data_IF_013877374300
#
_entry.id   IF_013877374300
#
_cell.length_a   1.000
_cell.length_b   1.000
_cell.length_c   1.000
_cell.angle_alpha   90.00
_cell.angle_beta   90.00
_cell.angle_gamma   90.00
#
_symmetry.space_group_name_H-M   'P 1'
#
loop_
_entity.id
_entity.type
_entity.pdbx_description
1 polymer ?
#
# COMPACT_ATOMS: atom_id res chain seq x y z
N UNK A 1 60.51 -28.63 -34.65
CA UNK A 1 59.70 -28.26 -33.36
C UNK A 1 58.96 -27.13 -32.46
N UNK A 2 57.63 -27.25 -33.18
CA UNK A 2 57.40 -25.59 -32.14
C UNK A 2 56.37 -25.77 -31.40
N UNK A 3 56.42 -25.92 -29.66
CA UNK A 3 55.66 -25.62 -28.72
C UNK A 3 54.76 -24.95 -28.97
N UNK A 4 53.07 -25.18 -29.47
CA UNK A 4 52.12 -23.60 -29.02
C UNK A 4 52.12 -24.49 -27.55
N UNK A 5 52.00 -22.80 -26.63
CA UNK A 5 51.36 -23.10 -25.38
C UNK A 5 50.36 -22.46 -25.32
N UNK A 6 49.20 -23.08 -24.87
CA UNK A 6 47.75 -22.37 -25.12
C UNK A 6 47.42 -22.25 -23.60
N UNK A 7 47.42 -20.66 -23.38
CA UNK A 7 46.88 -19.96 -22.40
C UNK A 7 45.91 -20.11 -22.06
N UNK A 8 45.02 -20.93 -21.58
CA UNK A 8 43.45 -20.77 -20.59
C UNK A 8 43.26 -19.86 -19.75
N UNK A 9 42.42 -18.72 -20.32
CA UNK A 9 41.28 -18.20 -19.30
C UNK A 9 40.45 -18.50 -18.37
N UNK A 10 40.91 -18.72 -17.24
CA UNK A 10 39.79 -18.97 -16.66
C UNK A 10 38.79 -17.67 -16.18
N UNK A 11 37.76 -17.42 -17.04
CA UNK A 11 36.76 -16.51 -16.91
C UNK A 11 36.33 -16.87 -15.46
N UNK A 12 36.81 -16.46 -14.14
CA UNK A 12 36.05 -16.15 -12.77
C UNK A 12 34.72 -15.46 -12.79
N UNK A 13 33.97 -16.06 -13.12
CA UNK A 13 32.28 -15.69 -12.63
C UNK A 13 32.54 -15.10 -11.27
N UNK A 14 32.65 -14.12 -10.89
CA UNK A 14 31.83 -13.54 -9.97
C UNK A 14 30.59 -13.58 -9.95
N UNK A 15 30.03 -14.30 -8.75
CA UNK A 15 28.80 -14.36 -8.92
C UNK A 15 28.61 -13.10 -7.77
N UNK A 16 28.05 -12.00 -8.00
CA UNK A 16 27.87 -11.15 -7.09
C UNK A 16 26.81 -11.08 -6.58
N UNK A 17 27.02 -11.69 -5.00
CA UNK A 17 25.99 -11.79 -4.08
C UNK A 17 24.85 -10.24 -4.08
N UNK A 18 23.95 -9.91 -4.54
CA UNK A 18 23.37 -8.53 -3.89
C UNK A 18 22.49 -9.19 -3.12
N UNK A 19 23.60 -8.25 -1.91
CA UNK A 19 22.52 -7.97 -0.42
C UNK A 19 21.34 -7.17 -1.00
N UNK A 20 20.13 -7.21 -0.47
CA UNK A 20 19.54 -5.89 -0.10
C UNK A 20 19.76 -4.68 -0.63
N UNK A 21 19.11 -4.11 -1.32
CA UNK A 21 19.27 -2.78 -1.48
C UNK A 21 19.09 -1.68 0.31
N UNK A 22 19.75 -1.27 0.66
CA UNK A 22 19.52 -0.91 1.77
C UNK A 22 19.32 0.82 1.43
N UNK A 23 18.33 1.55 1.47
CA UNK A 23 18.35 3.10 1.09
C UNK A 23 18.40 4.02 2.14
N UNK A 24 19.13 4.96 2.33
CA UNK A 24 19.20 5.63 3.29
C UNK A 24 18.05 6.20 3.91
N UNK A 25 18.37 6.30 5.38
CA UNK A 25 16.95 7.12 5.95
C UNK A 25 16.75 8.74 5.38
N UNK A 26 16.01 9.02 4.81
CA UNK A 26 15.80 10.61 4.51
C UNK A 26 14.89 11.33 5.90
N UNK A 27 15.98 12.59 6.27
CA UNK A 27 15.59 13.06 7.00
C UNK A 27 14.21 13.88 6.58
N UNK A 28 13.04 13.81 7.57
CA UNK A 28 11.34 14.61 7.40
C UNK A 28 11.76 16.19 8.14
N UNK A 29 12.47 16.79 7.17
CA UNK A 29 13.00 18.30 7.25
C UNK A 29 11.84 18.94 6.51
N UNK A 30 11.67 20.48 6.15
CA UNK A 30 11.37 21.58 5.61
C UNK A 30 11.77 21.45 3.97
N UNK A 31 13.35 21.26 3.73
CA UNK A 31 13.67 20.96 2.47
C UNK A 31 13.24 19.67 1.45
N UNK A 32 12.85 18.31 2.15
CA UNK A 32 12.47 17.32 1.93
C UNK A 32 10.61 18.09 1.43
N UNK A 33 9.82 18.29 2.69
CA UNK A 33 8.58 19.06 2.58
C UNK A 33 8.66 19.46 1.50
N UNK A 34 9.18 20.75 1.42
CA UNK A 34 9.02 21.30 0.19
C UNK A 34 9.19 20.67 -1.53
N UNK A 35 10.38 20.12 -1.38
CA UNK A 35 10.21 19.11 -2.33
C UNK A 35 9.54 18.35 -2.98
N UNK A 36 8.54 17.75 -1.83
CA UNK A 36 7.67 16.86 -2.17
C UNK A 36 6.45 17.64 -2.43
N UNK A 37 6.25 18.87 -1.74
CA UNK A 37 5.16 20.20 -2.34
C UNK A 37 5.17 20.34 -3.61
N UNK A 38 6.73 20.71 -3.98
CA UNK A 38 6.83 21.04 -5.56
C UNK A 38 6.68 20.05 -6.87
N UNK A 39 6.76 18.94 -6.06
CA UNK A 39 6.65 17.53 -7.22
C UNK A 39 5.33 17.61 -7.09
N UNK A 40 4.57 17.43 -6.24
CA UNK A 40 3.20 17.25 -6.01
C UNK A 40 1.85 17.61 -6.74
N UNK A 41 1.11 17.08 -7.19
CA UNK A 41 0.24 18.04 -8.21
C UNK A 41 -0.72 19.24 -7.66
N UNK A 42 -1.11 20.27 -8.04
CA UNK A 42 -1.73 21.41 -7.74
C UNK A 42 -3.43 21.08 -7.78
N UNK A 43 -3.69 20.32 -8.86
CA UNK A 43 -5.47 20.29 -9.43
C UNK A 43 -5.52 18.49 -9.21
N UNK A 44 -6.23 18.49 -8.97
CA UNK A 44 -7.23 16.91 -8.86
C UNK A 44 -7.75 16.79 -10.26
N UNK A 45 -7.15 15.55 -11.15
CA UNK A 45 -7.55 15.14 -12.73
C UNK A 45 -9.47 15.20 -12.96
N UNK A 46 -9.90 14.86 -11.67
CA UNK A 46 -11.27 14.27 -11.83
C UNK A 46 -11.99 14.74 -11.24
N UNK A 47 -13.04 15.63 -11.73
CA UNK A 47 -14.09 16.63 -11.20
C UNK A 47 -14.52 16.12 -9.89
N UNK A 48 -14.90 17.10 -9.00
CA UNK A 48 -15.11 16.78 -7.55
C UNK A 48 -16.56 17.79 -6.93
N UNK A 49 -16.99 17.08 -6.38
CA UNK A 49 -18.59 18.20 -6.29
C UNK A 49 -18.50 18.75 -4.89
N UNK A 50 -17.69 17.90 -4.00
CA UNK A 50 -17.59 19.12 -2.68
C UNK A 50 -16.27 18.23 -1.93
N UNK A 51 -15.74 19.28 -1.17
CA UNK A 51 -14.29 18.91 -0.31
C UNK A 51 -14.57 17.44 0.59
N UNK A 52 -14.01 16.25 0.44
CA UNK A 52 -14.02 15.15 1.48
C UNK A 52 -13.34 15.33 2.03
N UNK A 53 -13.89 14.65 3.56
CA UNK A 53 -13.14 14.81 5.11
C UNK A 53 -12.42 13.35 5.00
N UNK A 54 -11.08 13.02 5.55
CA UNK A 54 -10.71 11.81 5.04
C UNK A 54 -9.63 11.66 6.52
N UNK A 55 -9.85 10.33 7.39
CA UNK A 55 -9.86 9.83 8.33
C UNK A 55 -7.84 9.82 7.89
N UNK A 56 -6.61 10.26 8.24
CA UNK A 56 -5.12 9.46 8.21
C UNK A 56 -5.16 8.78 9.39
N UNK A 57 -4.96 7.90 9.32
CA UNK A 57 -4.58 6.45 10.69
C UNK A 57 -3.24 6.08 10.13
N UNK A 58 -2.49 6.18 11.16
CA UNK A 58 -1.29 6.10 11.21
C UNK A 58 -0.66 5.01 12.18
N UNK A 59 -1.16 4.51 13.27
CA UNK A 59 -1.42 3.77 14.29
C UNK A 59 -0.13 2.25 13.62
N UNK A 60 0.91 2.10 14.25
CA UNK A 60 1.58 0.77 14.14
C UNK A 60 0.98 0.15 15.78
N UNK A 61 1.47 -1.04 15.50
CA UNK A 61 1.62 -1.97 17.19
C UNK A 61 2.23 -3.11 17.08
N UNK A 62 3.45 -3.06 15.54
CA UNK A 62 3.89 -4.05 15.00
C UNK A 62 4.75 -3.89 14.33
N UNK A 63 5.45 -4.12 13.12
CA UNK A 63 6.71 -3.51 12.77
C UNK A 63 6.63 -1.81 12.66
N UNK A 64 7.24 -1.35 12.71
CA UNK A 64 7.30 0.39 12.77
C UNK A 64 8.04 0.91 11.54
N UNK A 65 7.51 0.97 10.33
CA UNK A 65 8.03 1.36 8.77
C UNK A 65 8.39 3.28 9.16
N UNK A 66 9.65 3.37 9.26
CA UNK A 66 10.89 4.72 9.29
C UNK A 66 10.01 5.70 8.00
N UNK A 67 9.43 5.21 7.19
CA UNK A 67 8.70 6.28 6.62
C UNK A 67 7.24 6.60 6.54
N UNK A 68 6.48 6.41 7.72
CA UNK A 68 4.99 6.76 7.98
C UNK A 68 5.08 8.37 7.86
N UNK A 69 5.51 9.17 9.23
CA UNK A 69 5.18 10.30 9.07
C UNK A 69 5.38 10.93 7.38
N UNK A 70 6.64 10.54 6.38
CA UNK A 70 6.74 10.70 5.34
C UNK A 70 5.25 11.01 4.54
N UNK A 71 4.96 9.71 4.44
CA UNK A 71 4.08 8.88 4.00
C UNK A 71 2.48 9.88 4.44
N UNK A 72 2.60 10.56 5.88
CA UNK A 72 1.45 10.88 5.99
C UNK A 72 1.15 12.69 5.51
N UNK A 73 3.06 13.20 5.55
CA UNK A 73 3.09 14.03 4.98
C UNK A 73 2.66 14.84 3.36
N UNK A 74 2.97 13.34 2.76
CA UNK A 74 2.30 13.14 1.15
C UNK A 74 1.21 13.55 1.37
N UNK A 75 -0.08 12.60 2.12
CA UNK A 75 -1.34 12.68 2.19
C UNK A 75 -1.97 14.37 2.39
N UNK A 76 -1.31 14.53 3.14
CA UNK A 76 -1.09 15.68 3.64
C UNK A 76 -0.85 16.78 2.80
N UNK A 77 -0.23 17.08 2.17
CA UNK A 77 0.61 17.93 0.80
C UNK A 77 -0.62 17.50 -0.31
N UNK A 78 -1.18 16.43 -0.82
CA UNK A 78 -1.98 16.39 -1.75
C UNK A 78 -3.36 17.15 -1.36
N UNK A 79 -3.49 16.49 -0.44
CA UNK A 79 -4.85 17.36 0.14
C UNK A 79 -4.89 18.91 0.21
N UNK A 80 -4.12 19.34 0.95
CA UNK A 80 -4.09 21.41 0.95
C UNK A 80 -3.25 21.58 -0.66
N UNK A 81 -2.69 21.12 -1.12
CA UNK A 81 -2.02 21.35 -2.45
C UNK A 81 -3.59 21.63 -3.31
N UNK A 82 -4.52 20.42 -3.50
CA UNK A 82 -5.58 20.43 -4.07
C UNK A 82 -6.96 21.06 -3.40
N UNK A 83 -6.66 21.29 -2.09
CA UNK A 83 -8.28 21.75 -1.59
C UNK A 83 -9.19 21.04 -1.58
N UNK A 84 -8.65 19.66 -1.94
CA UNK A 84 -9.94 18.95 -2.26
C UNK A 84 -10.37 18.23 -0.62
N UNK A 85 -9.36 17.64 -0.43
CA UNK A 85 -9.42 16.67 0.89
C UNK A 85 -9.24 17.85 2.23
N UNK A 86 -10.15 17.52 3.17
CA UNK A 86 -9.73 17.86 4.16
C UNK A 86 -9.40 16.67 5.33
N UNK A 87 -7.62 16.40 5.94
CA UNK A 87 -7.05 15.22 6.28
C UNK A 87 -7.03 15.60 7.60
N UNK A 88 -7.60 14.30 8.55
CA UNK A 88 -7.97 14.49 9.61
C UNK A 88 -6.54 13.31 10.41
N UNK A 89 -5.36 13.65 10.21
CA UNK A 89 -4.19 13.04 10.99
C UNK A 89 -4.63 11.93 12.33
N UNK A 90 -4.36 10.87 12.82
CA UNK A 90 -4.61 10.39 14.07
C UNK A 90 -4.19 8.78 14.32
N UNK A 91 -3.58 8.30 15.53
CA UNK A 91 -3.82 7.48 15.62
C UNK A 91 -4.80 6.59 16.93
N UNK A 92 -5.15 7.47 17.21
CA UNK A 92 -6.40 6.83 17.87
C UNK A 92 -6.89 5.91 17.52
N UNK A 93 -7.39 4.78 17.93
CA UNK A 93 -8.49 3.77 17.60
C UNK A 93 -9.87 4.18 17.72
N UNK A 94 -10.15 4.87 18.50
CA UNK A 94 -11.69 5.45 18.94
C UNK A 94 -12.45 6.01 17.41
N UNK A 95 -11.32 6.46 16.46
CA UNK A 95 -11.73 7.08 15.50
C UNK A 95 -12.56 6.02 14.64
N UNK A 96 -12.69 4.96 14.92
CA UNK A 96 -13.01 3.53 14.35
C UNK A 96 -14.69 3.29 15.13
N UNK A 97 -15.15 4.04 16.10
CA UNK A 97 -16.18 3.78 16.32
C UNK A 97 -17.10 4.10 15.60
N UNK A 98 -18.49 3.89 15.36
CA UNK A 98 -19.58 4.16 14.60
C UNK A 98 -20.00 5.48 14.49
N UNK A 99 -20.15 5.93 15.17
CA UNK A 99 -20.45 7.32 15.24
C UNK A 99 -19.21 8.24 14.87
N UNK A 100 -18.07 8.11 15.32
CA UNK A 100 -16.49 8.71 14.76
C UNK A 100 -16.04 8.82 13.17
N UNK A 101 -16.61 7.52 12.68
CA UNK A 101 -16.55 7.02 11.16
C UNK A 101 -17.22 7.79 10.21
N UNK A 102 -18.50 8.28 11.05
CA UNK A 102 -19.86 8.52 10.24
C UNK A 102 -19.63 10.28 9.98
N UNK A 103 -18.76 10.94 10.39
CA UNK A 103 -17.89 12.20 10.02
C UNK A 103 -17.02 12.02 9.21
N UNK A 104 -16.42 10.88 8.18
CA UNK A 104 -15.52 10.77 7.63
C UNK A 104 -16.16 10.74 6.06
N UNK A 105 -15.61 10.67 5.04
CA UNK A 105 -15.63 9.98 3.67
C UNK A 105 -14.79 8.79 3.23
N UNK A 106 -13.54 8.93 4.04
CA UNK A 106 -12.47 8.03 3.73
C UNK A 106 -11.78 7.65 4.99
N UNK A 107 -11.43 6.54 4.45
CA UNK A 107 -10.08 6.27 5.67
C UNK A 107 -8.57 6.16 4.82
N UNK A 108 -7.67 6.16 5.40
CA UNK A 108 -6.50 6.03 4.45
C UNK A 108 -5.85 5.30 5.92
N UNK A 109 -5.36 4.02 5.41
CA UNK A 109 -4.63 3.08 6.27
C UNK A 109 -3.21 3.64 6.27
N UNK A 110 -2.41 4.34 7.14
CA UNK A 110 -0.78 4.49 6.44
C UNK A 110 0.17 3.44 7.33
N UNK A 111 0.54 2.44 6.54
CA UNK A 111 1.46 1.57 7.45
C UNK A 111 1.03 0.75 8.80
N UNK A 112 0.05 0.83 8.63
CA UNK A 112 -0.65 0.51 10.08
C UNK A 112 -0.70 -1.16 10.56
N UNK A 113 0.87 -1.33 10.30
CA UNK A 113 1.51 -3.13 10.66
C UNK A 113 0.26 -3.22 12.49
N UNK A 114 0.45 -4.82 12.47
CA UNK A 114 -0.32 -5.15 13.28
C UNK A 114 0.70 -6.00 14.12
N UNK A 115 0.97 -6.20 15.43
CA UNK A 115 1.65 -7.40 15.88
C UNK A 115 1.39 -8.83 15.38
N UNK A 116 2.44 -9.76 15.28
CA UNK A 116 2.57 -10.91 14.28
C UNK A 116 1.82 -12.00 15.07
N UNK A 117 1.39 -12.02 16.53
CA UNK A 117 1.02 -12.98 17.33
C UNK A 117 -0.60 -12.96 16.88
N UNK A 118 -1.57 -12.21 16.89
CA UNK A 118 -2.90 -11.87 16.58
C UNK A 118 -2.87 -11.32 15.23
N UNK A 119 -2.33 -10.70 14.54
CA UNK A 119 -2.61 -9.80 13.50
C UNK A 119 -3.94 -9.02 13.21
N UNK A 120 -4.02 -8.43 14.51
CA UNK A 120 -5.14 -7.78 14.55
C UNK A 120 -5.03 -5.94 15.57
N UNK A 121 -4.80 -5.03 14.94
CA UNK A 121 -4.07 -3.88 15.85
C UNK A 121 -5.22 -3.27 16.51
N UNK A 122 -6.32 -2.99 15.90
CA UNK A 122 -7.41 -2.98 17.42
C UNK A 122 -7.41 -3.85 18.36
N UNK A 123 -6.70 -5.23 18.62
CA UNK A 123 -6.78 -6.09 19.47
C UNK A 123 -5.36 -5.86 20.54
N UNK A 124 -4.67 -5.45 19.79
CA UNK A 124 -3.08 -5.34 20.49
C UNK A 124 -2.99 -4.16 20.89
N UNK A 125 -4.03 -3.04 20.09
CA UNK A 125 -4.04 -1.70 21.08
C UNK A 125 -5.01 -1.21 22.31
N UNK A 126 -5.95 -2.22 21.95
CA UNK A 126 -7.06 -2.41 22.96
C UNK A 126 -6.28 -2.98 24.65
N UNK A 127 -4.79 -3.79 24.24
CA UNK A 127 -4.42 -4.67 25.19
C UNK A 127 -3.47 -3.81 26.01
N UNK A 128 -2.99 -2.56 25.09
CA UNK A 128 -2.31 -2.23 25.76
C UNK A 128 -2.50 -0.74 26.49
N UNK A 129 -3.70 -0.59 26.49
CA UNK A 129 -4.39 0.22 26.91
C UNK A 129 -5.37 -0.12 28.19
N UNK A 130 -5.41 -1.21 28.27
CA UNK A 130 -6.71 -1.64 29.17
C UNK A 130 -6.26 -3.28 29.42
N UNK A 131 -6.45 -3.71 31.35
CA UNK A 131 -6.23 -4.66 31.99
C UNK A 131 -7.69 -5.51 31.60
N UNK A 132 -9.05 -5.20 31.27
CA UNK A 132 -10.39 -5.84 30.94
C UNK A 132 -9.73 -7.20 30.60
N UNK A 133 -11.34 -7.48 30.77
CA UNK A 133 -11.01 -9.22 30.69
C UNK A 133 -10.56 -9.43 29.01
N UNK A 134 -9.93 -10.54 28.30
CA UNK A 134 -9.45 -10.37 27.16
C UNK A 134 -10.50 -10.85 26.30
N UNK A 135 -11.31 -11.37 26.80
CA UNK A 135 -12.99 -11.71 25.61
C UNK A 135 -13.45 -10.31 25.29
N UNK A 136 -13.72 -9.65 26.66
CA UNK A 136 -14.31 -8.26 26.09
C UNK A 136 -13.59 -7.31 25.13
N UNK A 137 -11.88 -7.39 25.53
CA UNK A 137 -11.29 -6.46 24.40
C UNK A 137 -11.30 -7.17 23.30
N UNK A 138 -11.36 -8.70 22.93
CA UNK A 138 -11.32 -9.09 21.44
C UNK A 138 -12.68 -8.77 20.82
N UNK A 139 -14.18 -8.66 21.71
CA UNK A 139 -15.30 -8.40 21.37
C UNK A 139 -15.36 -6.96 21.07
N UNK A 140 -14.27 -5.87 21.24
CA UNK A 140 -14.39 -4.70 21.56
C UNK A 140 -13.32 -4.49 19.61
N UNK A 141 -11.99 -5.38 19.74
CA UNK A 141 -11.49 -5.29 18.71
C UNK A 141 -12.36 -5.28 17.04
N UNK A 142 -13.35 -6.70 17.49
CA UNK A 142 -13.57 -7.05 16.59
C UNK A 142 -14.88 -6.15 15.74
N UNK A 143 -15.91 -5.25 17.10
CA UNK A 143 -16.64 -4.31 16.34
C UNK A 143 -15.86 -3.09 15.46
N UNK A 144 -14.56 -3.25 16.55
CA UNK A 144 -14.09 -2.16 15.21
C UNK A 144 -13.78 -2.56 13.79
N UNK A 145 -13.38 -3.81 13.90
CA UNK A 145 -13.00 -4.12 12.50
C UNK A 145 -14.33 -4.34 11.33
N UNK A 146 -15.89 -4.66 12.43
CA UNK A 146 -17.29 -4.55 11.81
C UNK A 146 -17.28 -3.09 11.38
N UNK A 147 -17.30 -2.45 12.00
CA UNK A 147 -17.61 -1.14 11.61
C UNK A 147 -16.57 -0.37 10.37
N UNK A 148 -15.32 -0.76 10.04
CA UNK A 148 -14.75 -0.58 8.94
C UNK A 148 -15.47 -0.80 7.90
N UNK A 149 -15.79 -2.47 7.78
CA UNK A 149 -16.07 -3.32 6.89
C UNK A 149 -17.91 -2.31 6.53
N UNK A 150 -18.50 -2.50 7.66
CA UNK A 150 -19.83 -1.73 7.72
C UNK A 150 -19.82 -0.37 6.69
N UNK A 151 -18.67 0.67 7.54
CA UNK A 151 -18.77 1.94 7.01
C UNK A 151 -18.06 2.02 5.01
N UNK A 152 -17.45 0.90 4.76
CA UNK A 152 -17.03 0.88 3.21
C UNK A 152 -18.16 0.21 2.80
N UNK A 153 -19.01 -0.42 2.90
CA UNK A 153 -19.89 -0.92 2.26
C UNK A 153 -21.06 0.19 2.13
N UNK A 154 -21.64 1.15 2.96
CA UNK A 154 -22.48 2.05 3.29
C UNK A 154 -22.12 2.69 2.25
N UNK A 155 -20.71 3.33 1.54
CA UNK A 155 -20.68 4.05 0.21
C UNK A 155 -19.17 4.71 0.95
N UNK A 156 -18.45 4.41 1.89
CA UNK A 156 -16.71 5.27 2.29
C UNK A 156 -15.98 4.75 2.09
N UNK A 157 -15.05 5.50 1.46
CA UNK A 157 -13.79 5.06 0.78
C UNK A 157 -12.97 4.32 2.09
N UNK A 158 -11.88 3.28 1.35
CA UNK A 158 -10.74 2.70 1.88
C UNK A 158 -9.62 2.56 1.37
N UNK A 159 -8.59 3.57 1.43
CA UNK A 159 -7.04 3.30 1.05
C UNK A 159 -6.39 2.73 1.74
N UNK A 160 -5.55 1.63 1.22
CA UNK A 160 -4.57 1.03 1.93
C UNK A 160 -3.04 1.06 1.59
N UNK A 161 -1.51 1.74 2.38
CA UNK A 161 -0.89 2.10 1.84
C UNK A 161 0.43 1.12 2.70
N UNK A 162 0.84 0.51 1.52
CA UNK A 162 2.04 -0.51 2.01
C UNK A 162 1.78 -1.10 2.90
N UNK A 163 2.40 -1.27 4.28
CA UNK A 163 2.12 -2.52 5.54
C UNK A 163 0.52 -1.88 5.84
N UNK A 164 -0.30 -1.06 5.31
CA UNK A 164 -1.56 -1.07 5.57
C UNK A 164 -2.25 -2.18 5.16
N UNK A 165 -1.96 -2.87 4.68
CA UNK A 165 -2.40 -4.28 3.82
C UNK A 165 -2.59 -5.29 5.51
N UNK A 166 -1.92 -4.80 6.51
CA UNK A 166 -1.19 -5.88 7.49
C UNK A 166 -2.43 -5.40 8.45
N UNK A 167 -2.96 -4.60 8.69
CA UNK A 167 -3.67 -3.75 9.67
C UNK A 167 -4.85 -5.12 10.78
N UNK A 168 -5.01 -5.93 9.64
CA UNK A 168 -5.66 -7.06 10.27
C UNK A 168 -5.40 -8.47 9.40
N UNK A 169 -4.95 -8.61 9.61
CA UNK A 169 -3.53 -9.47 8.48
C UNK A 169 -4.73 -11.30 8.70
N UNK A 170 -5.34 -11.03 9.78
CA UNK A 170 -5.74 -12.90 10.06
C UNK A 170 -7.30 -12.80 10.02
N UNK A 171 -7.88 -11.67 9.74
CA UNK A 171 -9.11 -11.68 9.36
C UNK A 171 -9.55 -11.98 7.93
N UNK A 172 -10.36 -13.04 7.66
CA UNK A 172 -10.85 -13.03 6.84
C UNK A 172 -11.98 -12.23 6.41
N UNK A 173 -12.71 -11.95 7.22
CA UNK A 173 -13.49 -10.71 6.72
C UNK A 173 -12.81 -9.28 5.81
N UNK A 174 -11.76 -9.34 6.22
CA UNK A 174 -11.34 -7.78 6.14
C UNK A 174 -9.93 -8.19 4.82
N UNK A 175 -9.40 -9.41 4.69
CA UNK A 175 -8.81 -10.06 3.37
C UNK A 175 -9.84 -9.95 2.36
N UNK A 176 -11.36 -10.66 2.45
CA UNK A 176 -12.31 -10.47 1.72
C UNK A 176 -12.65 -8.99 1.04
N UNK A 177 -12.59 -7.94 1.99
CA UNK A 177 -12.91 -6.38 1.97
C UNK A 177 -11.90 -5.98 0.82
N UNK A 178 -10.63 -5.96 1.42
CA UNK A 178 -9.56 -5.05 0.77
C UNK A 178 -8.78 -6.12 -0.47
N UNK A 179 -9.18 -7.51 -0.79
CA UNK A 179 -8.90 -8.21 -1.92
C UNK A 179 -7.68 -9.27 -1.05
N UNK A 180 -6.85 -8.67 -0.56
CA UNK A 180 -5.71 -9.56 -0.13
C UNK A 180 -5.47 -9.99 1.67
N UNK A 181 -4.90 -10.29 1.70
CA UNK A 181 -3.44 -10.58 3.04
C UNK A 181 -2.22 -10.67 2.71
N UNK A 182 -1.59 -9.67 3.77
CA UNK A 182 -0.05 -9.80 3.33
C UNK A 182 0.46 -11.71 3.83
N UNK A 183 1.93 -11.99 2.96
CA UNK A 183 2.02 -13.23 3.58
C UNK A 183 3.73 -12.87 3.66
N UNK A 184 4.34 -12.54 2.79
CA UNK A 184 5.72 -12.33 3.26
C UNK A 184 6.16 -11.11 2.29
N UNK A 185 7.52 -10.91 2.45
CA UNK A 185 8.37 -10.36 1.19
C UNK A 185 10.05 -10.76 1.75
N UNK A 186 10.40 -10.93 0.20
CA UNK A 186 11.59 -10.84 0.23
C UNK A 186 12.76 -9.61 0.40
N UNK A 187 14.33 -9.41 1.43
CA UNK A 187 14.43 -8.28 1.03
C UNK A 187 14.12 -7.06 0.25
N UNK A 188 14.23 -5.84 0.66
CA UNK A 188 14.44 -4.83 -0.21
C UNK A 188 14.85 -4.52 -1.40
N UNK A 189 15.02 -4.27 -2.65
CA UNK A 189 15.40 -4.00 -3.71
C UNK A 189 15.18 -3.48 -5.11
N UNK A 190 15.35 -3.27 -6.28
CA UNK A 190 14.94 -2.76 -6.91
C UNK A 190 14.13 -3.33 -7.72
N UNK A 191 12.81 -2.84 -7.84
CA UNK A 191 11.56 -3.58 -8.77
C UNK A 191 11.21 -2.97 -9.98
N UNK A 192 11.02 -3.70 -11.32
CA UNK A 192 10.37 -2.73 -12.00
C UNK A 192 8.70 -3.17 -12.18
N UNK A 193 8.24 -2.22 -11.58
CA UNK A 193 6.69 -1.82 -11.95
C UNK A 193 6.19 -1.60 -12.87
N UNK A 194 4.93 -2.30 -13.03
CA UNK A 194 4.74 -2.24 -15.02
C UNK A 194 3.06 -1.95 -14.71
N UNK A 195 2.07 -1.59 -15.53
CA UNK A 195 1.07 -1.37 -15.46
C UNK A 195 -0.16 -2.49 -16.12
N UNK A 196 -1.04 -2.76 -15.68
CA UNK A 196 -2.00 -3.71 -16.01
C UNK A 196 -2.47 -3.54 -17.53
N UNK A 197 -3.02 -2.27 -17.14
CA UNK A 197 -3.60 -2.16 -18.36
C UNK A 197 -3.16 -0.44 -18.43
N UNK A 198 -2.21 -0.02 -19.38
CA UNK A 198 -1.96 1.44 -19.55
C UNK A 198 -3.15 2.54 -20.10
N UNK A 199 -3.92 1.82 -20.39
CA UNK A 199 -5.08 2.97 -20.28
C UNK A 199 -6.39 3.32 -19.61
N UNK A 200 -6.00 2.51 -18.25
CA UNK A 200 -6.78 2.82 -17.20
C UNK A 200 -6.87 4.13 -16.24
N UNK A 201 -7.61 5.01 -16.41
CA UNK A 201 -7.52 6.00 -16.24
C UNK A 201 -6.79 6.13 -14.87
N UNK A 202 -6.64 5.78 -13.88
CA UNK A 202 -5.99 5.70 -12.33
C UNK A 202 -4.12 5.88 -12.68
N UNK A 203 -3.86 5.17 -13.33
CA UNK A 203 -2.30 4.97 -14.15
C UNK A 203 -1.84 5.65 -15.16
N UNK A 204 -2.59 6.56 -15.82
CA UNK A 204 -2.28 7.34 -16.84
C UNK A 204 -1.33 8.43 -16.77
N UNK A 205 -0.45 8.63 -15.49
CA UNK A 205 0.35 9.60 -15.05
C UNK A 205 1.96 9.05 -15.20
N UNK A 206 1.91 7.48 -15.32
CA UNK A 206 3.32 6.80 -15.48
C UNK A 206 3.14 6.74 -16.77
N UNK A 207 4.13 6.48 -17.12
CA UNK A 207 5.41 5.90 -18.77
C UNK A 207 4.28 5.03 -19.11
N UNK A 208 3.82 4.16 -19.98
CA UNK A 208 3.66 3.21 -20.40
C UNK A 208 4.64 2.21 -20.16
N UNK A 209 5.83 2.37 -19.91
CA UNK A 209 6.74 1.27 -19.43
C UNK A 209 6.72 0.64 -18.01
N UNK A 210 6.05 1.79 -17.11
CA UNK A 210 5.89 1.71 -15.80
C UNK A 210 7.17 2.41 -14.87
N UNK A 211 7.48 2.02 -14.01
CA UNK A 211 8.64 3.23 -13.09
C UNK A 211 9.88 1.78 -12.28
N UNK A 212 10.97 1.85 -12.27
CA UNK A 212 11.61 1.53 -11.19
C UNK A 212 11.80 2.06 -9.93
N UNK A 213 11.40 1.28 -8.70
CA UNK A 213 11.92 1.77 -7.51
C UNK A 213 12.87 1.10 -6.78
N UNK A 214 13.22 1.17 -5.43
CA UNK A 214 13.65 0.09 -4.29
C UNK A 214 12.76 0.23 -3.24
N UNK A 215 12.19 -0.67 -3.43
CA UNK A 215 11.32 -1.06 -2.45
C UNK A 215 11.24 -2.86 -1.96
N UNK A 216 9.98 -3.58 -1.18
CA UNK A 216 10.01 -4.16 -0.58
C UNK A 216 8.77 -5.45 -1.72
N UNK A 217 9.19 -5.92 -2.40
CA UNK A 217 8.18 -6.85 -3.03
C UNK A 217 7.46 -7.55 -2.28
N UNK A 218 6.37 -7.07 -2.38
CA UNK A 218 5.17 -7.89 -1.11
C UNK A 218 4.66 -9.04 -2.07
N UNK A 219 4.54 -9.94 -1.31
CA UNK A 219 3.62 -11.20 -1.50
C UNK A 219 2.01 -11.80 -0.74
N UNK A 220 1.25 -11.99 -1.36
CA UNK A 220 0.18 -11.55 -0.50
C UNK A 220 -0.56 -13.30 -0.60
N UNK A 221 -1.56 -13.46 0.46
CA UNK A 221 -2.12 -14.74 0.60
C UNK A 221 -3.60 -14.51 0.83
N UNK A 222 -4.68 -15.40 1.06
CA UNK A 222 -6.27 -15.53 1.52
C UNK A 222 -7.07 -14.85 0.13
N UNK A 223 -8.08 -13.71 0.06
CA UNK A 223 -8.91 -13.39 -0.52
C UNK A 223 -7.51 -13.52 -1.83
N UNK A 224 -6.31 -13.23 -2.31
CA UNK A 224 -5.70 -12.81 -3.39
C UNK A 224 -5.64 -13.81 -4.26
N UNK A 225 -6.18 -15.14 -4.10
CA UNK A 225 -5.79 -16.11 -4.79
C UNK A 225 -7.52 -16.58 -5.12
N UNK A 226 -8.60 -15.29 -5.05
CA UNK A 226 -9.43 -15.19 -6.08
C UNK A 226 -9.60 -14.06 -6.87
N UNK A 227 -8.65 -13.12 -6.98
CA UNK A 227 -8.16 -11.78 -7.93
C UNK A 227 -9.78 -11.62 -8.00
N UNK A 228 -10.42 -10.93 -7.01
CA UNK A 228 -11.79 -10.34 -6.80
C UNK A 228 -11.80 -8.85 -6.54
N UNK A 229 -10.91 -8.42 -7.69
CA UNK A 229 -10.61 -7.00 -7.59
C UNK A 229 -9.71 -6.71 -9.02
N UNK A 230 -9.56 -5.29 -9.24
CA UNK A 230 -9.27 -4.74 -10.96
C UNK A 230 -7.47 -4.21 -10.23
N UNK A 231 -7.00 -4.89 -11.13
CA UNK A 231 -5.33 -5.08 -10.56
C UNK A 231 -4.98 -3.38 -11.80
N UNK A 232 -3.79 -2.44 -11.06
CA UNK A 232 -3.58 -1.53 -11.49
C UNK A 232 -2.24 -2.05 -11.89
N UNK A 233 -1.43 -2.14 -10.82
CA UNK A 233 0.13 -2.27 -11.19
C UNK A 233 0.94 -3.57 -10.79
N UNK A 234 1.94 -4.10 -11.15
CA UNK A 234 2.57 -5.61 -11.17
C UNK A 234 3.88 -5.80 -10.86
N UNK A 235 4.43 -6.36 -10.82
CA UNK A 235 5.96 -6.67 -11.16
C UNK A 235 6.04 -8.22 -11.40
N UNK A 236 6.94 -8.52 -12.73
CA UNK A 236 7.11 -9.83 -13.19
C UNK A 236 7.89 -10.72 -11.66
N UNK A 237 7.57 -11.82 -11.37
CA UNK A 237 7.80 -12.56 -10.48
C UNK A 237 9.30 -13.21 -10.63
N UNK A 238 9.56 -13.13 -12.26
CA UNK A 238 11.13 -13.76 -12.17
C UNK A 238 12.02 -12.77 -11.82
N UNK A 239 11.33 -11.41 -12.05
CA UNK A 239 12.44 -9.95 -11.72
C UNK A 239 12.83 -10.15 -10.22
N UNK A 240 12.15 -11.04 -9.73
CA UNK A 240 12.28 -10.45 -7.90
C UNK A 240 13.34 -11.57 -7.74
N UNK A 241 14.77 -11.31 -6.58
CA UNK A 241 15.44 -11.97 -6.36
C UNK A 241 15.19 -12.38 -4.96
N UNK A 242 14.81 -13.82 -4.48
CA UNK A 242 14.38 -14.59 -3.62
C UNK A 242 16.12 -14.77 -2.54
N UNK A 243 15.61 -14.69 -1.58
CA UNK A 243 17.34 -15.34 -0.40
C UNK A 243 16.93 -16.13 0.12
N UNK A 244 15.50 -16.75 -0.03
CA UNK A 244 15.04 -18.35 0.35
C UNK A 244 15.41 -19.59 -0.45
N UNK A 245 16.40 -20.17 -0.03
CA UNK A 245 17.03 -21.48 -1.46
C UNK A 245 15.89 -22.22 -1.87
N UNK A 246 14.60 -22.32 -0.92
CA UNK A 246 13.51 -23.05 -1.29
C UNK A 246 11.94 -22.75 -1.50
N UNK A 247 12.02 -21.44 -1.50
CA UNK A 247 11.18 -20.80 -1.82
C UNK A 247 10.95 -20.30 -3.83
N UNK A 248 10.62 -21.04 -3.73
CA UNK A 248 10.25 -20.98 -5.75
C UNK A 248 9.14 -20.02 -5.64
N UNK A 249 9.60 -18.79 -5.91
CA UNK A 249 8.68 -17.98 -6.50
C UNK A 249 7.98 -18.73 -8.02
N UNK A 250 6.05 -18.34 -7.58
CA UNK A 250 5.72 -19.03 -8.59
C UNK A 250 5.72 -18.05 -9.90
N UNK A 251 5.82 -18.51 -11.26
CA UNK A 251 5.68 -17.98 -12.09
C UNK A 251 4.84 -16.69 -12.19
N UNK A 252 4.65 -16.10 -12.96
CA UNK A 252 4.02 -14.99 -13.19
C UNK A 252 3.84 -13.44 -12.84
N UNK A 253 2.20 -12.71 -12.66
CA UNK A 253 2.76 -11.64 -11.91
C UNK A 253 2.56 -11.77 -10.53
N UNK A 254 3.18 -10.42 -9.82
CA UNK A 254 2.19 -10.08 -8.63
C UNK A 254 1.88 -8.67 -8.36
N UNK A 255 0.74 -8.62 -8.08
CA UNK A 255 -0.05 -7.38 -7.83
C UNK A 255 0.17 -6.56 -7.11
N UNK A 256 0.39 -5.12 -6.56
CA UNK A 256 1.01 -4.67 -6.08
C UNK A 256 0.69 -3.16 -5.89
N UNK A 257 -0.65 -3.04 -6.62
CA UNK A 257 -2.09 -1.84 -6.36
C UNK A 257 -2.99 -2.19 -6.97
N UNK A 258 -4.51 -2.20 -6.95
CA UNK A 258 -5.30 -2.66 -7.32
C UNK A 258 -6.19 -2.29 -6.44
N UNK A 259 -7.83 -1.77 -7.83
CA UNK A 259 -8.96 -1.16 -6.60
C UNK A 259 -10.18 -2.24 -6.44
N UNK A 260 -11.03 -2.15 -5.95
CA UNK A 260 -12.36 -2.70 -5.77
C UNK A 260 -13.55 -1.91 -5.25
N UNK A 261 -14.50 -2.26 -5.78
CA UNK A 261 -15.93 -1.82 -5.89
C UNK A 261 -16.11 -2.67 -3.68
N UNK A 262 -16.59 -2.17 -3.17
CA UNK A 262 -17.31 -2.84 -1.87
C UNK A 262 -18.64 -2.29 -1.61
N UNK A 263 -20.31 -3.03 -1.76
CA UNK A 263 -21.54 -2.45 -1.36
C UNK A 263 -21.17 -1.62 -2.15
N UNK A 264 -21.40 0.24 -1.52
CA UNK A 264 -21.48 1.17 -2.33
C UNK A 264 -20.35 1.84 -2.16
N UNK A 265 -19.31 1.56 -1.42
CA UNK A 265 -18.22 2.07 -0.98
C UNK A 265 -16.60 1.53 -2.24
N UNK A 266 -15.93 2.42 -2.23
CA UNK A 266 -14.55 1.87 -2.95
C UNK A 266 -13.22 1.51 -2.19
N UNK A 267 -12.36 0.76 -2.21
CA UNK A 267 -11.18 0.23 -1.69
C UNK A 267 -10.18 0.69 -2.92
N UNK A 268 -8.86 1.06 -2.10
CA UNK A 268 -7.78 0.47 -3.27
C UNK A 268 -6.62 0.42 -2.36
N UNK A 269 -5.80 -0.53 -2.71
CA UNK A 269 -4.42 -0.64 -2.64
C UNK A 269 -2.95 -0.02 -2.88
N UNK A 270 -2.25 0.47 -2.61
CA UNK A 270 -0.81 0.78 -2.82
C UNK A 270 -0.03 0.13 -2.24
N UNK A 271 0.94 -1.15 -2.83
CA UNK A 271 2.24 -1.25 -2.14
C UNK A 271 3.57 -0.19 -2.15
N UNK A 272 3.75 0.35 -3.22
CA UNK A 272 4.80 1.20 -3.43
C UNK A 272 5.01 2.59 -2.61
N UNK A 273 5.30 2.37 -1.47
CA UNK A 273 5.56 3.57 -0.45
C UNK A 273 6.35 3.14 0.75
N UNK A 274 7.26 1.95 0.88
CA UNK A 274 8.11 1.55 1.86
C UNK A 274 9.09 2.77 1.85
N UNK A 275 9.90 3.36 1.10
CA UNK A 275 10.47 4.30 1.28
C UNK A 275 10.57 5.76 0.78
N UNK A 276 10.57 6.95 1.50
CA UNK A 276 10.56 8.22 0.91
C UNK A 276 11.08 8.51 -0.28
N UNK A 277 12.09 8.17 -0.91
CA UNK A 277 12.36 8.39 -2.26
C UNK A 277 11.49 8.31 -3.57
N UNK A 278 10.61 6.63 -2.88
CA UNK A 278 9.48 6.66 -4.23
C UNK A 278 8.58 7.72 -4.40
N UNK A 279 8.39 8.93 -3.06
CA UNK A 279 7.56 9.73 -3.49
C UNK A 279 8.08 11.10 -4.27
N UNK A 280 9.61 11.10 -4.67
CA UNK A 280 10.26 11.71 -5.50
C UNK A 280 9.96 11.87 -6.93
N UNK A 281 8.68 10.68 -7.32
CA UNK A 281 8.06 10.16 -8.67
C UNK A 281 7.05 11.36 -8.75
N UNK A 282 6.76 12.32 -9.44
CA UNK A 282 5.50 12.78 -9.30
C UNK A 282 4.41 12.08 -10.04
N UNK A 283 4.45 10.83 -10.74
CA UNK A 283 3.65 10.22 -11.26
C UNK A 283 3.29 9.25 -10.43
N UNK A 284 4.04 9.26 -9.05
CA UNK A 284 3.86 7.98 -7.73
C UNK A 284 2.42 9.21 -7.13
N UNK A 285 3.00 10.26 -6.93
CA UNK A 285 2.10 11.20 -5.92
C UNK A 285 0.54 11.39 -6.84
N UNK A 286 0.44 11.73 -8.18
CA UNK A 286 -0.36 11.94 -8.82
C UNK A 286 -1.29 10.36 -8.98
N UNK A 287 -0.37 9.16 -8.84
CA UNK A 287 -1.32 7.83 -8.52
C UNK A 287 -2.00 7.93 -7.40
N UNK A 288 -1.39 8.45 -6.42
CA UNK A 288 -1.83 8.64 -4.49
C UNK A 288 -3.09 9.51 -4.80
N UNK A 289 -2.60 10.77 -5.63
CA UNK A 289 -3.86 11.54 -4.93
C UNK A 289 -5.10 11.22 -6.28
N UNK A 290 -5.25 10.54 -7.39
CA UNK A 290 -5.77 9.77 -8.33
C UNK A 290 -6.91 9.05 -7.66
N UNK A 291 -5.76 7.89 -6.41
CA UNK A 291 -6.38 7.07 -5.42
C UNK A 291 -7.38 7.99 -4.39
N UNK A 292 -7.10 8.90 -3.86
CA UNK A 292 -7.94 9.28 -3.19
C UNK A 292 -9.14 10.05 -4.07
N UNK A 293 -9.29 9.70 -5.43
CA UNK A 293 -10.61 10.48 -5.50
C UNK A 293 -11.25 9.30 -5.73
N UNK A 294 -10.23 8.06 -6.27
CA UNK A 294 -11.53 7.06 -6.30
C UNK A 294 -11.71 6.80 -5.20
N UNK A 295 -11.24 6.45 -4.37
CA UNK A 295 -12.21 5.96 -3.07
C UNK A 295 -13.03 6.49 -2.60
N UNK A 296 -13.14 8.32 -3.05
CA UNK A 296 -14.36 8.84 -2.42
C UNK A 296 -15.72 8.96 -3.50
N UNK A 297 -15.06 8.35 -4.69
CA UNK A 297 -16.17 8.49 -5.51
C UNK A 297 -15.89 9.31 -6.87
N UNK A 298 -15.47 10.06 -7.13
CA UNK A 298 -15.15 11.14 -8.06
C UNK A 298 -14.53 10.46 -9.02
N UNK A 299 -14.21 9.14 -9.23
CA UNK A 299 -13.53 8.51 -10.45
C UNK A 299 -14.65 7.49 -11.10
N UNK A 300 -14.52 7.74 -12.22
CA UNK A 300 -15.34 6.65 -13.09
C UNK A 300 -14.51 5.49 -13.47
N UNK A 301 -14.79 4.51 -13.84
CA UNK A 301 -13.33 3.96 -14.01
C UNK A 301 -13.95 2.36 -14.60
N UNK A 302 -13.01 1.35 -15.50
CA UNK A 302 -13.62 -0.02 -15.27
C UNK A 302 -13.27 -0.57 -13.86
N UNK A 303 -13.60 -1.55 -13.47
CA UNK A 303 -13.96 -1.92 -12.07
C UNK A 303 -14.06 -3.35 -12.14
N UNK A 304 -13.86 -3.91 -13.14
CA UNK A 304 -13.86 -5.75 -13.43
C UNK A 304 -12.82 -6.36 -12.89
N UNK A 305 -13.00 -7.33 -11.83
CA UNK A 305 -12.17 -7.91 -11.66
C UNK A 305 -11.51 -8.85 -12.65
N UNK A 306 -10.11 -9.24 -12.55
CA UNK A 306 -9.69 -10.18 -13.51
C UNK A 306 -10.04 -11.38 -12.50
N UNK A 307 -10.55 -12.18 -13.23
CA UNK A 307 -11.77 -13.58 -13.37
C UNK A 307 -10.28 -14.52 -13.27
N UNK A 308 -10.07 -15.39 -12.29
CA UNK A 308 -9.05 -16.38 -12.44
C UNK A 308 -9.80 -17.78 -14.12
N UNK A 309 -8.99 -17.79 -14.69
CA UNK A 309 -9.30 -18.69 -16.00
C UNK A 309 -8.96 -20.04 -15.46
#
# INVERSE_FOLDING_TARGET
MRKHLVLGLCFLFFSQLTLGQDLEIVPLNDAWKQKIQNLAPKQTRFPSSSQKKILLFSLHTGFEHWVIPHTAEVIQILGSNTKQFDVVASKDIHQFEKASLAEYDAIVLNNTCSKPDHRHLFWDQLRAESTADSALLMAKAKEFESNVIEFVKKGGGLLLLHGGITTLNNSQKFSELVGASFDYHPPQQAIQVKLEDPSHPLVTAFPKEGFSHVDEPYFYKNAYSDLNFTPLLYFDNAEIQSQRANQKLTSGKTYVAWIRPEGQGKVMYIAPSHNAQSFENPALLQFMLDGMQYIVGDVTCNETPVKKK
#
